data_IF_893004020914
#
_entry.id   IF_893004020914
#
_cell.length_a   1.000
_cell.length_b   1.000
_cell.length_c   1.000
_cell.angle_alpha   90.00
_cell.angle_beta   90.00
_cell.angle_gamma   90.00
#
_symmetry.space_group_name_H-M   'P 1'
#
loop_
_entity.id
_entity.type
_entity.pdbx_description
1 polymer ?
#
# COMPACT_ATOMS: atom_id res chain seq x y z
N UNK A 1 3.72 18.49 5.95
CA UNK A 1 3.25 17.69 7.31
C UNK A 1 3.82 16.13 6.98
N UNK A 2 4.75 15.80 7.95
CA UNK A 2 4.89 14.56 7.85
C UNK A 2 4.23 13.69 7.80
N UNK A 3 4.05 12.02 7.19
CA UNK A 3 3.09 11.51 6.79
C UNK A 3 2.93 10.07 8.13
N UNK A 4 2.41 10.04 9.04
CA UNK A 4 2.05 9.57 9.94
C UNK A 4 2.33 7.83 9.44
N UNK A 5 2.57 7.00 10.63
CA UNK A 5 2.69 5.29 10.61
C UNK A 5 1.10 4.66 10.00
N UNK A 6 0.31 4.14 8.82
CA UNK A 6 -0.73 3.81 8.41
C UNK A 6 -1.09 2.55 9.51
N UNK A 7 -2.42 1.91 9.34
CA UNK A 7 -3.07 0.91 9.89
C UNK A 7 -1.85 0.05 9.61
N UNK A 8 -1.89 -1.12 10.26
CA UNK A 8 -0.88 -2.52 9.87
C UNK A 8 -1.41 -3.24 8.66
N UNK A 9 -2.78 -3.10 8.77
CA UNK A 9 -3.59 -3.88 7.58
C UNK A 9 -3.41 -3.62 6.16
N UNK A 10 -2.47 -2.22 6.12
CA UNK A 10 -2.74 -1.32 4.80
C UNK A 10 -1.15 -1.94 3.94
N UNK A 11 -0.26 -2.91 4.95
CA UNK A 11 0.84 -3.89 4.45
C UNK A 11 0.40 -4.58 3.40
N UNK A 12 -0.76 -5.47 3.96
CA UNK A 12 -1.35 -6.49 3.60
C UNK A 12 -1.96 -6.26 2.09
N UNK A 13 -3.08 -4.69 1.96
CA UNK A 13 -3.13 -4.09 1.39
C UNK A 13 -2.74 -4.14 -0.18
N UNK A 14 -1.65 -3.63 0.04
CA UNK A 14 -0.67 -3.11 -0.63
C UNK A 14 -0.12 -4.58 -1.27
N UNK A 15 0.18 -5.40 -0.21
CA UNK A 15 0.60 -6.60 -1.06
C UNK A 15 -0.05 -7.87 -2.25
N UNK A 16 -1.21 -7.22 -1.91
CA UNK A 16 -2.86 -7.47 -2.77
C UNK A 16 -2.57 -7.12 -3.60
N UNK A 17 -2.70 -5.51 -3.99
CA UNK A 17 -2.28 -4.54 -5.12
C UNK A 17 -1.55 -4.88 -6.11
N UNK A 18 -0.01 -5.43 -5.36
CA UNK A 18 0.60 -5.95 -6.29
C UNK A 18 0.21 -7.32 -7.02
N UNK A 19 0.16 -8.28 -6.42
CA UNK A 19 -0.33 -9.47 -6.68
C UNK A 19 -1.73 -8.94 -7.78
N UNK A 20 -2.30 -8.58 -7.22
CA UNK A 20 -3.70 -8.59 -8.14
C UNK A 20 -3.36 -7.41 -9.93
N UNK A 21 -2.16 -7.27 -9.94
CA UNK A 21 -1.36 -6.19 -10.76
C UNK A 21 -2.09 -4.87 -11.56
N UNK A 22 -2.49 -4.15 -9.83
CA UNK A 22 -3.10 -2.95 -9.86
C UNK A 22 -2.13 -1.66 -9.86
N UNK A 23 -0.90 -2.14 -10.72
CA UNK A 23 -0.01 -0.56 -10.40
C UNK A 23 0.55 -0.29 -11.82
N UNK A 24 -0.02 0.59 -12.23
CA UNK A 24 0.72 1.15 -13.67
C UNK A 24 2.03 1.77 -13.11
N UNK A 25 2.96 1.14 -13.93
CA UNK A 25 4.21 2.54 -13.62
C UNK A 25 4.08 3.28 -14.86
N UNK A 26 4.58 4.65 -14.27
CA UNK A 26 4.65 5.57 -15.31
C UNK A 26 6.15 5.96 -15.33
N UNK A 27 6.69 6.62 -14.32
CA UNK A 27 7.99 6.41 -14.37
C UNK A 27 8.72 6.21 -13.05
N UNK A 28 10.03 6.41 -12.55
CA UNK A 28 10.51 5.56 -11.34
C UNK A 28 9.90 5.99 -10.20
N UNK A 29 9.30 7.36 -9.97
CA UNK A 29 8.87 7.92 -8.50
C UNK A 29 7.06 8.84 -9.20
N UNK A 30 6.83 7.85 -10.24
CA UNK A 30 5.05 7.97 -10.42
C UNK A 30 4.80 6.67 -11.02
N UNK A 31 3.56 6.34 -10.09
CA UNK A 31 2.65 5.21 -10.59
C UNK A 31 1.00 5.93 -10.18
N UNK A 32 0.48 4.65 -11.37
CA UNK A 32 -1.00 4.73 -11.04
C UNK A 32 -1.27 3.59 -10.55
N UNK A 33 -2.52 3.57 -9.36
CA UNK A 33 -2.84 2.73 -8.40
C UNK A 33 -4.26 2.68 -8.64
N UNK A 34 -5.21 1.38 -9.05
CA UNK A 34 -6.19 1.31 -9.50
C UNK A 34 -6.63 0.36 -8.14
N UNK A 35 -8.18 0.87 -7.60
CA UNK A 35 -8.87 0.26 -6.47
C UNK A 35 -9.10 -0.97 -6.55
N UNK A 36 -9.27 -1.99 -5.73
CA UNK A 36 -9.84 -3.14 -5.98
C UNK A 36 -10.87 -3.77 -5.73
N UNK A 37 -11.63 -2.89 -6.47
CA UNK A 37 -12.89 -2.71 -7.08
C UNK A 37 -12.90 -2.23 -8.78
N UNK A 38 -11.44 -2.02 -9.46
CA UNK A 38 -11.09 -1.56 -10.38
C UNK A 38 -12.10 0.13 -10.18
N UNK A 39 -13.03 0.77 -9.51
CA UNK A 39 -13.78 1.91 -9.68
C UNK A 39 -12.76 3.31 -9.48
N UNK A 40 -11.42 2.85 -9.29
CA UNK A 40 -10.93 4.83 -8.52
C UNK A 40 -9.68 4.35 -9.44
N UNK A 41 -9.12 5.52 -10.05
CA UNK A 41 -7.56 5.02 -9.87
C UNK A 41 -6.45 6.34 -9.40
N UNK A 42 -5.99 5.60 -8.66
CA UNK A 42 -5.14 6.76 -7.41
C UNK A 42 -3.82 7.13 -8.64
N UNK A 43 -3.76 8.57 -8.03
CA UNK A 43 -1.86 8.87 -8.35
C UNK A 43 -1.23 8.50 -7.04
N UNK A 44 0.06 8.51 -7.10
CA UNK A 44 1.04 7.65 -6.42
C UNK A 44 2.28 8.32 -6.91
N UNK A 45 3.16 9.44 -6.33
CA UNK A 45 4.46 9.52 -6.13
C UNK A 45 5.49 9.30 -5.23
N UNK A 46 6.02 9.24 -5.16
CA UNK A 46 7.58 8.79 -3.99
C UNK A 46 8.43 9.74 -4.68
N UNK A 47 9.59 10.46 -3.84
CA UNK A 47 10.87 10.84 -4.08
C UNK A 47 11.85 10.71 -2.66
N UNK A 48 12.63 9.73 -2.57
CA UNK A 48 13.01 9.66 -1.29
C UNK A 48 14.31 10.28 -1.53
N UNK A 49 14.74 10.85 -2.68
CA UNK A 49 16.03 12.13 -2.05
C UNK A 49 15.20 13.15 -1.51
N UNK A 50 14.12 13.49 -2.25
CA UNK A 50 13.40 14.76 -1.64
C UNK A 50 12.96 14.61 0.08
N UNK A 51 12.57 12.94 0.25
CA UNK A 51 12.08 12.84 1.62
C UNK A 51 10.36 13.43 1.56
N UNK A 52 10.25 13.05 0.15
CA UNK A 52 8.94 13.74 -0.25
C UNK A 52 7.38 12.29 -0.73
N UNK A 53 6.04 12.51 -0.49
CA UNK A 53 5.18 11.79 -1.21
C UNK A 53 4.24 12.85 -1.32
N UNK A 54 3.71 11.72 -2.04
CA UNK A 54 2.07 12.42 -2.60
C UNK A 54 1.06 11.03 -2.87
N UNK A 55 -0.01 11.01 -2.40
CA UNK A 55 -1.48 10.21 -3.05
C UNK A 55 -2.87 10.83 -3.03
N UNK A 56 -3.61 10.51 -3.57
CA UNK A 56 -4.47 11.12 -3.81
C UNK A 56 -6.04 9.91 -2.70
N UNK A 57 -5.32 8.41 -2.94
CA UNK A 57 -5.89 8.17 -2.05
C UNK A 57 -6.51 9.13 -0.36
N UNK A 58 -7.98 7.85 -0.36
CA UNK A 58 -7.99 8.40 1.13
C UNK A 58 -7.70 8.40 2.17
N UNK A 59 -6.41 7.29 2.22
CA UNK A 59 -5.98 7.14 3.89
C UNK A 59 -4.74 8.54 3.56
N UNK A 60 -3.72 8.61 2.97
CA UNK A 60 -3.00 9.72 2.58
C UNK A 60 -3.89 11.01 2.76
N UNK A 61 -4.90 10.99 1.60
CA UNK A 61 -5.04 12.71 1.45
C UNK A 61 -6.07 13.07 2.78
N UNK A 62 -6.80 12.23 3.18
CA UNK A 62 -7.43 12.76 4.52
C UNK A 62 -7.25 11.94 6.08
N UNK A 63 -6.42 11.10 6.29
CA UNK A 63 -5.51 10.99 6.96
C UNK A 63 -4.45 10.89 7.52
N UNK A 64 -3.95 11.51 6.53
CA UNK A 64 -2.18 11.71 6.89
C UNK A 64 -1.18 10.91 6.99
N UNK A 65 -1.54 9.53 6.44
CA UNK A 65 -0.51 8.63 6.76
C UNK A 65 -0.08 7.85 5.58
N UNK A 66 1.39 6.94 5.28
CA UNK A 66 1.58 6.36 4.66
C UNK A 66 0.09 5.38 3.89
N UNK A 67 -0.50 5.66 2.80
CA UNK A 67 -1.64 4.96 2.49
C UNK A 67 -0.73 3.45 1.71
N UNK A 68 -2.15 2.91 1.15
CA UNK A 68 -1.44 1.09 0.86
C UNK A 68 -0.80 1.70 -0.62
N UNK A 69 -1.30 2.67 -1.45
CA UNK A 69 -0.84 2.73 -2.70
C UNK A 69 0.98 3.15 -2.79
N UNK A 70 1.30 4.16 -1.72
CA UNK A 70 2.45 4.10 -1.11
C UNK A 70 3.42 2.94 -0.69
N UNK A 71 2.84 2.33 0.18
CA UNK A 71 3.14 1.34 0.50
C UNK A 71 4.18 0.03 -0.81
N UNK A 72 2.77 0.05 -1.48
CA UNK A 72 3.45 -0.73 -2.90
C UNK A 72 4.16 -0.42 -3.64
N UNK A 73 4.21 1.16 -3.77
CA UNK A 73 5.47 1.78 -4.73
C UNK A 73 6.72 1.79 -4.39
N UNK A 74 6.42 1.79 -2.90
CA UNK A 74 7.98 1.86 -1.95
C UNK A 74 8.23 0.07 -1.94
N UNK A 75 7.69 -0.86 -2.12
CA UNK A 75 7.99 -2.35 -2.28
C UNK A 75 8.27 -2.72 -3.33
N UNK A 76 7.77 -1.88 -4.31
CA UNK A 76 8.18 -1.75 -6.09
C UNK A 76 9.68 -1.50 -6.27
N UNK A 77 10.05 -0.82 -5.47
CA UNK A 77 11.43 0.38 -5.60
C UNK A 77 12.18 -0.56 -4.48
N UNK A 78 11.63 -1.42 -3.60
CA UNK A 78 12.68 -2.34 -3.00
C UNK A 78 13.06 -1.65 -1.90
N UNK A 79 12.59 -0.40 -1.88
CA UNK A 79 12.73 0.07 -0.19
C UNK A 79 11.93 -0.46 1.03
N UNK A 80 10.75 -0.90 0.91
CA UNK A 80 9.79 -1.79 1.91
C UNK A 80 10.46 -3.14 1.19
N UNK A 81 10.33 -4.00 2.30
CA UNK A 81 10.24 -5.68 2.01
C UNK A 81 9.03 -6.04 0.93
N UNK A 82 9.40 -7.09 0.06
CA UNK A 82 8.09 -7.31 -0.48
C UNK A 82 8.66 -9.50 -0.39
N UNK A 83 7.14 -10.06 -0.12
CA UNK A 83 7.24 -11.31 -0.53
C UNK A 83 6.34 -11.97 -1.24
N UNK A 84 6.58 -12.40 -2.38
CA UNK A 84 5.84 -12.89 -3.46
C UNK A 84 5.03 -13.94 -2.96
N UNK A 85 5.17 -14.88 -2.00
CA UNK A 85 4.45 -16.19 -1.76
C UNK A 85 3.58 -15.31 -0.82
N UNK A 86 3.42 -14.58 0.04
CA UNK A 86 2.41 -13.91 0.64
C UNK A 86 1.69 -12.76 0.15
N UNK A 87 2.46 -12.20 -1.42
CA UNK A 87 1.38 -11.42 -1.70
C UNK A 87 0.73 -12.20 -2.89
N UNK A 88 1.37 -13.20 -2.96
CA UNK A 88 0.02 -14.24 -3.96
C UNK A 88 -1.05 -14.34 -3.20
N UNK A 89 -1.16 -15.50 -1.72
CA UNK A 89 -2.09 -15.33 -1.21
C UNK A 89 -2.72 -14.53 -0.77
N UNK A 90 -2.41 -13.03 -1.09
CA UNK A 90 -3.31 -11.96 -0.78
C UNK A 90 -4.44 -11.61 -1.79
N UNK A 91 -3.85 -12.30 -3.20
CA UNK A 91 -4.30 -12.20 -4.53
C UNK A 91 -5.93 -12.33 -4.41
N UNK A 92 -6.70 -11.14 -5.52
CA UNK A 92 -8.44 -11.44 -5.35
C UNK A 92 -8.91 -10.71 -4.17
N UNK A 93 -8.72 -10.59 -2.60
CA UNK A 93 -9.08 -9.77 -1.90
C UNK A 93 -9.93 -8.99 -2.05
N UNK A 94 -11.25 -8.75 -2.09
CA UNK A 94 -12.00 -7.40 -2.48
C UNK A 94 -11.99 -6.36 -1.19
N UNK A 95 -10.74 -6.07 -0.78
CA UNK A 95 -10.13 -4.62 0.07
C UNK A 95 -11.51 -4.09 0.14
N UNK A 96 -12.38 -3.41 -0.45
CA UNK A 96 -13.21 -2.13 -0.20
C UNK A 96 -14.84 -2.67 0.21
N UNK A 97 -14.41 -4.11 -0.09
CA UNK A 97 -15.95 -4.69 0.60
C UNK A 97 -15.85 -5.10 1.41
N UNK A 98 -14.70 -5.90 1.86
CA UNK A 98 -14.32 -6.41 3.45
C UNK A 98 -14.37 -4.87 4.15
N UNK A 99 -13.46 -3.79 3.78
CA UNK A 99 -13.59 -2.49 4.29
C UNK A 99 -14.90 -1.86 5.05
N UNK A 100 -15.99 -1.47 3.57
CA UNK A 100 -17.39 -1.25 4.37
C UNK A 100 -18.13 -2.17 4.76
N UNK A 101 -17.96 -3.63 4.60
CA UNK A 101 -18.76 -4.26 5.18
C UNK A 101 -18.24 -4.54 7.19
N UNK A 102 -17.17 -4.93 7.24
CA UNK A 102 -16.71 -4.95 8.64
C UNK A 102 -16.91 -3.49 9.27
N UNK A 103 -16.26 -2.46 8.63
CA UNK A 103 -15.73 -0.72 9.32
C UNK A 103 -15.03 -0.68 10.54
N UNK A 104 -14.03 -1.98 10.57
CA UNK A 104 -13.35 -2.47 11.45
C UNK A 104 -11.98 -2.94 11.09
N UNK A 105 -10.80 -2.38 11.03
CA UNK A 105 -9.44 -3.42 10.72
C UNK A 105 -9.65 -4.22 11.02
N UNK A 106 -9.75 -5.00 12.62
CA UNK A 106 -9.54 -6.40 13.04
C UNK A 106 -10.55 -7.26 12.56
N UNK A 107 -11.37 -6.83 12.27
CA UNK A 107 -12.42 -7.81 11.29
C UNK A 107 -11.91 -8.51 10.10
N UNK A 108 -11.40 -6.96 9.78
CA UNK A 108 -10.87 -7.49 7.93
C UNK A 108 -9.75 -8.31 8.40
N UNK A 109 -9.34 -7.61 8.96
CA UNK A 109 -7.82 -8.76 8.96
C UNK A 109 -7.71 -10.16 9.81
N UNK A 110 -8.93 -10.51 10.59
CA UNK A 110 -9.15 -11.73 10.98
C UNK A 110 -9.31 -12.59 9.64
N UNK A 111 -10.37 -11.72 8.44
CA UNK A 111 -10.82 -12.46 7.52
C UNK A 111 -9.66 -12.57 6.59
N UNK A 112 -8.94 -11.52 6.31
CA UNK A 112 -8.07 -12.11 5.46
C UNK A 112 -6.83 -12.91 5.97
N UNK A 113 -6.28 -13.09 7.25
CA UNK A 113 -5.62 -14.36 7.62
C UNK A 113 -6.08 -15.82 7.63
N UNK A 114 -7.51 -15.89 7.30
CA UNK A 114 -8.30 -17.10 6.76
C UNK A 114 -8.14 -17.23 5.50
N UNK A 115 -7.93 -16.54 4.91
CA UNK A 115 -7.77 -16.52 3.47
C UNK A 115 -6.58 -16.63 2.77
N UNK A 116 -5.63 -16.00 3.57
CA UNK A 116 -3.78 -16.49 3.63
C UNK A 116 -3.75 -17.91 3.99
N UNK A 117 -4.36 -18.47 5.49
CA UNK A 117 -4.01 -19.46 5.77
C UNK A 117 -4.82 -20.97 4.83
N UNK A 118 -5.74 -20.68 4.11
CA UNK A 118 -6.19 -21.60 2.84
C UNK A 118 -5.23 -21.49 1.49
N UNK A 119 -4.49 -20.80 1.48
CA UNK A 119 -3.49 -20.23 0.47
C UNK A 119 -1.59 -20.93 0.92
N UNK A 120 -2.12 -21.48 2.66
CA UNK A 120 -0.71 -22.28 2.58
C UNK A 120 0.31 -20.98 3.56
N UNK A 121 -0.32 -19.59 3.77
CA UNK A 121 0.77 -18.57 4.48
C UNK A 121 -0.15 -18.51 5.71
N UNK A 122 0.99 -19.09 6.99
CA UNK A 122 -0.29 -18.96 8.58
C UNK A 122 0.09 -17.56 8.90
N UNK A 123 -1.08 -17.60 9.82
CA UNK A 123 -0.87 -16.02 10.44
C UNK A 123 0.44 -15.39 10.68
N UNK A 124 0.94 -16.61 11.57
CA UNK A 124 2.19 -16.08 12.14
C UNK A 124 3.44 -15.14 11.00
N UNK A 125 3.61 -16.27 10.23
CA UNK A 125 4.37 -15.64 9.34
C UNK A 125 3.92 -14.14 8.16
N UNK A 126 2.62 -14.06 8.29
CA UNK A 126 2.05 -12.49 8.00
C UNK A 126 2.28 -11.57 9.20
N UNK A 127 2.19 -12.03 9.99
CA UNK A 127 2.26 -10.88 11.15
C UNK A 127 3.68 -10.28 11.52
N UNK A 128 4.70 -11.59 11.00
CA UNK A 128 6.03 -11.40 11.60
C UNK A 128 6.16 -10.25 10.07
N UNK A 129 5.67 -10.47 9.00
CA UNK A 129 6.21 -9.70 7.57
C UNK A 129 5.71 -8.49 8.28
N UNK A 130 4.83 -8.33 8.10
CA UNK A 130 3.66 -6.91 8.50
C UNK A 130 4.20 -6.25 9.78
N UNK A 131 5.24 -6.72 10.84
CA UNK A 131 6.05 -6.22 11.68
C UNK A 131 7.48 -5.55 11.31
N UNK A 132 7.46 -6.58 9.98
CA UNK A 132 9.36 -6.45 9.55
C UNK A 132 8.68 -5.17 8.48
N UNK A 133 7.87 -5.03 8.01
CA UNK A 133 7.60 -3.71 6.93
C UNK A 133 7.20 -2.25 7.93
N UNK A 134 6.34 -2.73 8.86
CA UNK A 134 5.89 -1.41 9.83
C UNK A 134 7.36 -1.05 10.70
N UNK A 135 8.46 -1.66 10.84
CA UNK A 135 9.54 -0.98 11.11
C UNK A 135 10.34 -0.40 10.58
N UNK A 136 9.94 -0.93 8.94
CA UNK A 136 10.59 0.17 8.09
C UNK A 136 10.14 0.92 7.85
N UNK A 137 8.65 1.01 7.82
CA UNK A 137 8.24 2.40 7.72
C UNK A 137 8.17 3.40 9.03
N UNK A 138 8.67 2.46 10.05
CA UNK A 138 8.94 3.88 11.28
C UNK A 138 10.03 4.62 10.65
N UNK A 139 11.19 3.95 9.99
CA UNK A 139 12.52 4.75 9.68
C UNK A 139 12.15 5.93 9.03
N UNK A 140 11.03 6.13 8.04
CA UNK A 140 10.91 6.43 6.93
C UNK A 140 10.67 8.09 7.15
N UNK A 141 10.79 9.46 6.70
CA UNK A 141 10.50 10.64 6.67
C UNK A 141 9.78 11.21 5.33
N UNK A 142 8.56 11.12 5.81
CA UNK A 142 8.07 11.38 3.95
C UNK A 142 6.78 12.46 4.42
N UNK A 143 7.52 13.57 4.00
CA UNK A 143 6.75 14.83 4.03
C UNK A 143 5.60 14.63 2.75
N UNK A 144 4.43 14.90 3.30
CA UNK A 144 3.57 14.71 2.09
C UNK A 144 3.00 16.16 1.48
N UNK A 145 3.12 16.03 0.04
CA UNK A 145 2.59 16.94 -1.40
C UNK A 145 1.10 17.09 -0.60
N UNK A 146 0.73 18.54 -1.77
CA UNK A 146 -0.29 18.88 -1.57
C UNK A 146 -1.34 18.66 -2.85
N UNK A 147 -0.01 18.49 -4.02
CA UNK A 147 -0.35 18.14 -5.40
C UNK A 147 0.78 17.24 -5.63
N UNK A 148 0.15 16.61 -7.47
CA UNK A 148 1.40 15.91 -7.93
C UNK A 148 1.85 17.00 -8.71
N UNK A 149 3.50 16.69 -8.33
CA UNK A 149 4.78 17.58 -8.62
C UNK A 149 4.81 17.60 -10.43
N UNK A 150 5.04 18.88 -10.89
CA UNK A 150 4.61 19.55 -12.23
C UNK A 150 5.76 18.20 -13.15
N UNK A 151 6.99 17.89 -12.90
CA UNK A 151 7.66 17.34 -12.84
C UNK A 151 7.30 15.61 -13.71
N UNK A 152 5.87 15.13 -12.95
CA UNK A 152 4.97 14.17 -13.43
C UNK A 152 4.74 14.02 -14.87
N UNK A 153 4.47 14.87 -15.36
CA UNK A 153 3.80 15.84 -16.62
C UNK A 153 5.34 15.62 -17.92
N UNK A 154 6.61 15.61 -17.59
CA UNK A 154 7.29 15.79 -18.11
C UNK A 154 7.51 14.35 -18.88
N UNK A 155 7.45 14.13 -20.04
CA UNK A 155 8.08 13.17 -20.80
C UNK A 155 9.49 12.44 -20.47
N UNK A 156 9.69 11.68 -20.05
CA UNK A 156 11.27 11.23 -20.58
C UNK A 156 11.80 11.82 -21.35
#
# INVERSE_FOLDING_TARGET
>A
MILSRPPRIKVLEALGCIADGRIKVINENYVKVTSSLGDKTYNVYVDLNRGVAYSDDNGTKYRNYIGYPIIALLMIKGVLPYDKRISEALKGIPWKILNEKYKKYALVEREVLKIARSKGVSSSELMSFVKKVMNKISELKLEKLNSLPLEVYKSP
#
